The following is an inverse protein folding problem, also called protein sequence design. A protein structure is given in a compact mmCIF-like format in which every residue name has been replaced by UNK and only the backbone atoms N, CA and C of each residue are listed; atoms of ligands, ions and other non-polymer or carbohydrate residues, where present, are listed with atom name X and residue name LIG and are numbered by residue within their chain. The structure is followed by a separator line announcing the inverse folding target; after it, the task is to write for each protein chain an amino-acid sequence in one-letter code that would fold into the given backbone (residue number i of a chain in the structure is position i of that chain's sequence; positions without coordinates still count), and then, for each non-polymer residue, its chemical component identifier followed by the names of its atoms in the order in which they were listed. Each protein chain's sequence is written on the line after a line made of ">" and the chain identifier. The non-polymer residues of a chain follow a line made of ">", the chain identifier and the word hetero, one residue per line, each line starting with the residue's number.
data_IF_036002282774
#
_entry.id   IF_036002282774
#
_cell.length_a   1.000
_cell.length_b   1.000
_cell.length_c   1.000
_cell.angle_alpha   90.00
_cell.angle_beta   90.00
_cell.angle_gamma   90.00
#
_symmetry.space_group_name_H-M   'P 1'
#
loop_
_entity.id
_entity.type
_entity.pdbx_description
1 polymer ?
#
# COMPACT_ATOMS: atom_id res chain seq x y z
N UNK A 1 1.67 3.52 -14.53
CA UNK A 1 0.62 2.63 -13.94
C UNK A 1 -0.14 2.83 -13.09
N UNK A 2 -1.85 2.79 -13.33
CA UNK A 2 -2.68 3.14 -12.83
C UNK A 2 -2.86 2.75 -11.13
N UNK A 3 -3.03 3.51 -10.56
CA UNK A 3 -3.41 3.86 -8.95
C UNK A 3 -4.64 4.30 -8.40
N UNK A 4 -5.33 3.36 -7.49
CA UNK A 4 -6.88 3.57 -7.24
C UNK A 4 -7.17 4.06 -8.59
N UNK A 5 -7.28 3.53 -9.72
CA UNK A 5 -8.00 4.62 -11.51
C UNK A 5 -9.45 5.01 -11.12
N UNK A 6 -10.24 4.26 -10.29
CA UNK A 6 -11.71 4.76 -9.77
C UNK A 6 -11.79 5.90 -9.34
N UNK A 7 -10.75 6.10 -8.07
CA UNK A 7 -11.18 6.80 -7.17
C UNK A 7 -10.15 8.36 -8.53
N UNK A 8 -9.66 8.22 -8.82
CA UNK A 8 -8.93 9.77 -9.69
C UNK A 8 -9.36 9.88 -10.84
N UNK A 9 -10.45 8.97 -11.65
CA UNK A 9 -12.00 9.46 -12.54
C UNK A 9 -12.78 10.19 -11.66
N UNK A 10 -13.24 9.98 -10.53
CA UNK A 10 -14.33 10.42 -10.04
C UNK A 10 -13.62 11.81 -9.13
N UNK A 11 -12.78 12.75 -8.71
CA UNK A 11 -11.57 13.33 -8.51
C UNK A 11 -12.24 14.52 -9.55
N UNK A 12 -13.49 15.29 -9.88
CA UNK A 12 -13.59 16.46 -10.76
C UNK A 12 -13.80 17.91 -10.36
N UNK A 13 -13.67 17.70 -9.35
CA UNK A 13 -13.43 19.27 -8.70
C UNK A 13 -12.05 19.73 -8.67
N UNK A 14 -12.27 21.24 -8.30
CA UNK A 14 -10.83 21.77 -8.51
C UNK A 14 -10.44 21.89 -7.46
N UNK A 15 -8.83 21.27 -7.93
CA UNK A 15 -7.83 21.27 -6.74
C UNK A 15 -7.24 22.14 -5.90
N UNK A 16 -6.99 22.33 -4.91
CA UNK A 16 -6.76 23.27 -4.15
C UNK A 16 -5.42 23.55 -4.18
N UNK A 17 -4.51 22.93 -4.31
CA UNK A 17 -2.85 22.69 -4.59
C UNK A 17 -2.50 22.03 -6.16
N UNK A 18 -1.91 22.59 -6.60
CA UNK A 18 -0.74 21.66 -8.02
C UNK A 18 0.28 21.78 -7.98
N UNK A 19 0.84 20.65 -8.17
CA UNK A 19 2.38 20.75 -8.49
C UNK A 19 2.73 19.80 -9.58
N UNK A 20 4.38 20.79 -10.30
CA UNK A 20 4.87 19.72 -11.23
C UNK A 20 6.11 19.36 -11.11
N UNK A 21 6.19 17.92 -10.64
CA UNK A 21 7.15 17.25 -10.47
C UNK A 21 7.98 16.32 -11.26
N UNK A 22 8.86 16.19 -11.95
CA UNK A 22 9.51 15.86 -12.87
C UNK A 22 8.97 15.42 -14.54
N UNK A 23 8.33 16.68 -14.82
CA UNK A 23 6.99 17.04 -15.77
C UNK A 23 5.80 15.90 -15.69
N UNK A 24 5.21 15.68 -14.51
CA UNK A 24 4.17 14.93 -13.88
C UNK A 24 3.14 15.81 -13.36
N UNK A 25 1.82 16.76 -13.42
CA UNK A 25 1.25 16.95 -12.24
C UNK A 25 0.64 16.45 -11.32
N UNK A 26 0.81 16.87 -10.07
CA UNK A 26 0.10 15.84 -8.90
C UNK A 26 -0.81 17.35 -8.80
N UNK A 27 -1.79 16.90 -8.43
CA UNK A 27 -3.34 18.02 -7.98
C UNK A 27 -3.84 17.15 -6.18
N UNK A 28 -3.86 18.29 -5.98
CA UNK A 28 -4.35 18.06 -4.36
C UNK A 28 -5.79 18.61 -4.27
N UNK A 29 -6.77 17.52 -4.00
CA UNK A 29 -8.48 17.53 -3.30
C UNK A 29 -8.26 17.10 -2.29
N UNK A 30 -9.19 17.86 -1.45
CA UNK A 30 -9.83 17.25 0.02
C UNK A 30 -10.30 15.97 -0.26
N UNK A 31 -10.12 15.57 0.94
CA UNK A 31 -10.72 14.52 1.29
C UNK A 31 -12.58 14.40 1.59
N UNK A 32 -12.61 15.72 2.51
CA UNK A 32 -13.80 16.24 2.96
C UNK A 32 -14.92 16.83 2.05
N UNK A 33 -14.56 16.85 0.59
CA UNK A 33 -15.54 16.94 -0.36
C UNK A 33 -15.93 16.11 -0.79
N UNK A 34 -15.50 14.73 -0.68
CA UNK A 34 -16.04 13.65 -1.77
C UNK A 34 -16.57 12.48 -0.56
N UNK A 35 -16.96 11.67 -1.05
CA UNK A 35 -17.46 10.57 -0.41
C UNK A 35 -16.86 9.78 0.12
N UNK A 36 -15.35 9.78 0.11
CA UNK A 36 -13.86 9.24 0.13
C UNK A 36 -13.88 8.58 1.47
N UNK A 37 -14.16 9.88 1.94
CA UNK A 37 -13.71 10.99 3.58
C UNK A 37 -14.20 9.41 4.74
N UNK A 38 -15.49 9.19 4.68
CA UNK A 38 -15.57 8.02 5.46
C UNK A 38 -14.96 6.73 5.00
N UNK A 39 -14.90 6.37 3.71
CA UNK A 39 -14.19 5.17 3.73
C UNK A 39 -12.98 4.77 3.77
N UNK A 40 -11.94 5.94 3.92
CA UNK A 40 -10.43 5.87 4.08
C UNK A 40 -10.50 6.04 5.79
N UNK A 41 -10.41 7.68 6.06
CA UNK A 41 -10.89 8.09 7.65
C UNK A 41 -10.58 7.02 8.29
N UNK A 42 -12.03 6.66 8.40
CA UNK A 42 -12.40 5.13 9.37
C UNK A 42 -11.40 3.98 9.50
N UNK A 43 -10.73 4.32 8.35
CA UNK A 43 -9.10 3.14 8.56
C UNK A 43 -8.18 3.56 8.68
N UNK A 44 -8.44 5.05 9.51
CA UNK A 44 -6.94 5.59 9.84
C UNK A 44 -5.94 6.11 7.98
N UNK A 45 -6.57 6.47 7.08
CA UNK A 45 -6.23 6.75 5.67
C UNK A 45 -6.24 7.96 5.69
N UNK A 46 -5.75 9.21 6.19
CA UNK A 46 -6.11 10.47 5.97
C UNK A 46 -5.56 11.13 4.45
N UNK A 47 -4.31 10.18 3.68
CA UNK A 47 -4.02 10.64 3.31
C UNK A 47 -3.78 9.51 1.84
N UNK A 48 -4.57 9.77 0.67
CA UNK A 48 -4.28 8.94 -0.30
C UNK A 48 -3.57 9.59 -1.66
N UNK A 49 -2.80 8.65 -2.59
CA UNK A 49 -2.41 9.05 -3.67
C UNK A 49 -3.19 8.26 -5.13
N UNK A 50 -3.79 8.43 -6.05
CA UNK A 50 -3.71 8.11 -7.20
C UNK A 50 -3.49 8.47 -8.50
N UNK A 51 -3.71 7.67 -9.42
CA UNK A 51 -3.10 7.81 -10.73
C UNK A 51 -4.02 7.11 -11.89
N UNK A 52 -3.66 8.12 -12.82
CA UNK A 52 -4.22 7.79 -14.16
C UNK A 52 -2.80 6.77 -15.00
N UNK A 53 -1.81 6.66 -14.58
CA UNK A 53 -0.43 6.05 -15.06
C UNK A 53 0.16 7.18 -16.06
N UNK A 54 -0.16 8.59 -15.70
CA UNK A 54 0.78 9.50 -15.94
C UNK A 54 0.98 10.92 -14.87
N UNK A 55 -0.41 11.44 -14.90
CA UNK A 55 -0.51 12.31 -13.57
C UNK A 55 -1.03 11.53 -12.38
N UNK A 56 -1.29 12.44 -11.01
CA UNK A 56 -1.12 11.88 -9.81
C UNK A 56 -2.25 12.95 -8.76
N UNK A 57 -3.01 12.17 -8.36
CA UNK A 57 -4.38 13.28 -7.50
C UNK A 57 -3.73 12.19 -6.12
N UNK A 58 -4.05 13.59 -5.38
CA UNK A 58 -3.54 12.90 -3.84
C UNK A 58 -4.78 14.02 -3.02
N UNK A 59 -5.66 12.81 -2.24
CA UNK A 59 -6.52 13.08 -1.80
C UNK A 59 -6.38 13.03 -0.56
N UNK A 60 -6.47 14.23 0.63
CA UNK A 60 -6.25 14.34 1.31
C UNK A 60 -7.03 15.42 2.57
N UNK A 61 -7.63 14.61 3.49
CA UNK A 61 -8.20 14.53 5.02
C UNK A 61 -7.86 16.61 5.30
N UNK A 62 -8.66 17.51 5.32
CA UNK A 62 -8.33 18.92 5.84
C UNK A 62 -7.14 19.33 6.45
N UNK A 63 -7.79 18.99 7.87
CA UNK A 63 -6.81 18.88 9.10
C UNK A 63 -5.65 18.34 9.46
N UNK A 64 -5.58 17.17 8.70
CA UNK A 64 -4.31 16.38 8.33
C UNK A 64 -3.64 17.04 7.58
N UNK A 65 -4.26 17.58 6.87
CA UNK A 65 -2.95 18.33 5.91
C UNK A 65 -2.61 19.47 6.14
N UNK A 66 -3.29 20.48 7.49
CA UNK A 66 -2.49 21.48 7.73
C UNK A 66 -1.38 21.21 9.08
N UNK A 67 -1.65 20.02 10.10
CA UNK A 67 -0.47 19.67 10.37
C UNK A 67 0.71 18.78 10.08
N UNK A 68 0.28 18.69 8.27
CA UNK A 68 1.17 17.58 8.09
C UNK A 68 1.65 18.42 6.37
N UNK A 69 1.79 19.64 6.50
CA UNK A 69 2.06 20.88 5.23
C UNK A 69 3.61 20.21 4.81
N UNK A 70 4.42 20.51 5.52
CA UNK A 70 5.71 20.08 5.31
C UNK A 70 5.77 18.96 4.67
N UNK A 71 5.08 17.47 4.91
CA UNK A 71 5.45 16.73 4.56
C UNK A 71 4.74 16.55 3.12
N UNK A 72 4.05 17.35 2.04
CA UNK A 72 3.59 17.24 0.89
C UNK A 72 4.60 18.72 0.36
N UNK A 73 5.49 19.14 0.71
CA UNK A 73 6.71 20.31 -0.24
C UNK A 73 6.63 19.43 -1.42
N UNK A 74 7.41 20.20 -2.27
CA UNK A 74 7.70 19.51 -3.78
C UNK A 74 8.66 18.53 -3.53
N UNK A 75 9.59 18.71 -3.11
CA UNK A 75 10.89 17.76 -2.86
C UNK A 75 10.31 16.45 -2.47
N UNK A 76 9.51 16.63 -0.74
CA UNK A 76 9.37 15.29 -0.45
C UNK A 76 8.38 14.87 -1.27
N UNK A 77 7.25 15.49 -2.06
CA UNK A 77 6.43 14.59 -3.04
C UNK A 77 6.90 13.88 -3.72
N UNK A 78 8.54 14.46 -4.74
CA UNK A 78 9.27 13.74 -5.33
C UNK A 78 9.72 12.09 -5.23
N UNK A 79 10.21 12.26 -3.94
CA UNK A 79 10.82 10.95 -2.82
C UNK A 79 9.15 10.02 -3.25
N UNK A 80 8.20 10.40 -2.83
CA UNK A 80 6.89 9.64 -2.66
C UNK A 80 6.26 9.03 -4.12
N UNK A 81 6.28 10.03 -5.08
CA UNK A 81 6.24 9.94 -6.60
C UNK A 81 7.07 8.31 -7.24
N UNK A 82 8.31 8.77 -7.00
CA UNK A 82 9.91 7.31 -6.72
C UNK A 82 9.55 6.48 -6.25
N UNK A 83 9.04 6.45 -5.09
CA UNK A 83 8.82 5.22 -4.33
C UNK A 83 7.35 4.45 -4.88
N UNK A 84 6.83 4.99 -5.40
CA UNK A 84 4.93 4.69 -6.12
C UNK A 84 5.29 4.02 -7.64
N UNK A 85 6.19 4.21 -7.94
CA UNK A 85 6.77 4.43 -9.11
C UNK A 85 7.44 3.28 -9.75
N UNK A 86 8.79 2.90 -7.99
CA UNK A 86 9.32 1.73 -7.73
C UNK A 86 8.67 0.59 -7.22
N UNK A 87 7.83 0.70 -6.61
CA UNK A 87 6.63 -0.56 -6.14
C UNK A 87 5.92 -1.08 -7.22
N UNK A 88 5.97 -0.16 -8.10
CA UNK A 88 4.90 -0.18 -9.46
C UNK A 88 5.49 -1.52 -10.32
N UNK A 89 6.98 -0.44 -10.50
CA UNK A 89 7.69 -1.63 -11.05
C UNK A 89 7.95 -3.24 -11.11
N UNK A 90 8.36 -3.17 -9.36
CA UNK A 90 8.13 -4.10 -8.44
C UNK A 90 7.37 -5.06 -8.64
N UNK A 91 6.17 -4.94 -8.17
CA UNK A 91 5.29 -5.20 -8.41
C UNK A 91 4.67 -5.62 -10.03
N UNK A 92 4.89 -5.05 -11.12
CA UNK A 92 4.87 -6.08 -12.31
C UNK A 92 5.99 -6.89 -12.65
N UNK A 93 6.94 -6.51 -12.23
CA UNK A 93 8.44 -7.55 -12.69
C UNK A 93 8.24 -8.64 -11.84
N UNK A 94 7.95 -8.59 -10.77
CA UNK A 94 7.37 -9.57 -9.97
C UNK A 94 6.34 -10.57 -10.63
N UNK A 95 5.30 -9.65 -10.37
CA UNK A 95 3.93 -10.60 -11.01
C UNK A 95 3.96 -11.29 -12.57
N UNK A 96 5.31 -10.81 -13.52
CA UNK A 96 5.64 -11.24 -14.56
C UNK A 96 6.58 -12.46 -14.79
N UNK A 97 7.41 -12.57 -13.56
CA UNK A 97 8.07 -13.59 -13.08
C UNK A 97 7.77 -14.69 -12.45
N UNK A 98 6.50 -14.56 -12.08
CA UNK A 98 5.66 -15.64 -11.48
C UNK A 98 4.63 -16.03 -12.34
N UNK A 99 3.74 -14.70 -13.08
CA UNK A 99 2.53 -15.62 -14.17
C UNK A 99 3.09 -16.39 -15.15
N UNK A 100 4.52 -16.11 -16.23
CA UNK A 100 4.91 -16.68 -17.24
C UNK A 100 4.82 -18.22 -16.87
N UNK A 101 6.02 -18.30 -15.43
CA UNK A 101 6.27 -19.62 -15.77
C UNK A 101 4.84 -20.58 -14.76
N UNK A 102 4.49 -20.18 -14.35
CA UNK A 102 3.10 -20.88 -13.80
C UNK A 102 2.42 -20.77 -14.76
N UNK A 103 1.68 -20.07 -15.96
CA UNK A 103 1.21 -20.52 -17.17
C UNK A 103 1.62 -21.31 -17.82
N UNK A 104 3.34 -21.50 -18.03
CA UNK A 104 3.99 -22.73 -18.47
C UNK A 104 3.52 -23.85 -17.97
N UNK A 105 3.97 -23.87 -17.21
CA UNK A 105 3.87 -24.97 -15.64
C UNK A 105 2.55 -25.70 -15.57
N UNK A 106 1.14 -25.08 -15.86
CA UNK A 106 0.24 -25.29 -16.50
C UNK A 106 0.05 -25.85 -17.17
N UNK A 107 0.54 -25.25 -19.17
CA UNK A 107 0.19 -26.07 -19.96
C UNK A 107 0.98 -27.35 -20.19
N UNK A 108 2.18 -27.61 -19.48
CA UNK A 108 3.12 -28.74 -19.31
C UNK A 108 1.96 -29.70 -18.59
N UNK A 109 1.30 -29.84 -17.22
CA UNK A 109 0.69 -30.77 -16.30
C UNK A 109 -0.79 -31.00 -16.80
N UNK A 110 -1.35 -29.99 -17.93
CA UNK A 110 -2.36 -30.22 -18.93
C UNK A 110 -2.23 -31.21 -20.07
N UNK A 111 -0.92 -30.91 -20.35
CA UNK A 111 -0.69 -32.06 -21.57
C UNK A 111 -0.63 -33.23 -21.11
N UNK A 112 0.34 -33.55 -20.36
CA UNK A 112 0.90 -34.70 -20.07
C UNK A 112 -0.89 -35.58 -19.22
N UNK A 113 -1.55 -34.60 -18.44
CA UNK A 113 -2.74 -35.43 -17.26
C UNK A 113 -3.39 -35.60 -18.59
N UNK A 114 -3.91 -35.02 -19.76
CA UNK A 114 -4.88 -35.33 -21.03
C UNK A 114 -4.12 -36.57 -21.69
N UNK A 115 -2.92 -36.72 -21.78
CA UNK A 115 -2.43 -37.64 -22.52
C UNK A 115 -1.72 -38.98 -22.00
N UNK A 116 -1.71 -39.20 -20.77
CA UNK A 116 -1.15 -40.07 -19.88
C UNK A 116 -2.14 -40.66 -18.64
N UNK A 117 -3.07 -39.27 -17.95
CA UNK A 117 -3.63 -39.61 -16.89
C UNK A 117 -5.32 -39.07 -16.77
N UNK A 118 -5.84 -39.18 -17.94
CA UNK A 118 -7.37 -38.61 -18.35
C UNK A 118 -8.31 -38.87 -17.25
N UNK A 119 -8.67 -40.35 -16.59
CA UNK A 119 -8.71 -40.26 -15.63
C UNK A 119 -8.92 -40.25 -14.20
N UNK A 120 -7.76 -39.34 -14.25
CA UNK A 120 -7.17 -38.19 -12.68
C UNK A 120 -7.43 -36.87 -13.18
N UNK A 121 -7.54 -36.52 -14.44
CA UNK A 121 -7.38 -35.26 -14.35
C UNK A 121 -8.19 -34.01 -13.29
N UNK A 122 -9.27 -34.76 -12.55
CA UNK A 122 -9.99 -33.58 -11.78
C UNK A 122 -8.95 -33.59 -10.51
N UNK A 123 -8.82 -34.85 -10.46
CA UNK A 123 -7.65 -34.87 -8.84
C UNK A 123 -6.19 -33.97 -9.17
N UNK A 124 -5.82 -33.31 -10.06
CA UNK A 124 -4.59 -33.24 -10.67
C UNK A 124 -4.90 -31.81 -10.66
N UNK A 125 -6.03 -31.29 -11.24
CA UNK A 125 -6.47 -30.16 -10.96
C UNK A 125 -6.58 -29.08 -9.74
N UNK A 126 -7.45 -30.50 -9.08
CA UNK A 126 -7.50 -29.80 -7.81
C UNK A 126 -6.02 -30.19 -6.87
N UNK A 127 -5.05 -30.35 -7.40
CA UNK A 127 -3.74 -30.43 -6.55
C UNK A 127 -3.03 -28.85 -7.49
N UNK A 128 -3.44 -28.57 -8.45
CA UNK A 128 -2.97 -27.46 -8.92
C UNK A 128 -3.13 -26.01 -8.45
N UNK A 129 -4.77 -26.46 -7.78
CA UNK A 129 -4.83 -25.23 -7.16
C UNK A 129 -4.61 -24.71 -6.40
N UNK A 130 -4.10 -25.95 -5.54
CA UNK A 130 -3.59 -26.15 -4.01
C UNK A 130 -2.04 -25.34 -4.62
N UNK A 131 -1.58 -25.85 -5.15
CA UNK A 131 -0.01 -25.24 -5.49
C UNK A 131 -0.10 -24.23 -6.15
N UNK A 132 -1.16 -23.69 -6.94
CA UNK A 132 -0.88 -21.70 -6.67
C UNK A 132 -1.70 -21.39 -5.95
N UNK A 133 -2.47 -21.31 -4.93
CA UNK A 133 -2.46 -20.69 -3.58
C UNK A 133 -1.41 -20.46 -2.79
N UNK A 134 -0.35 -21.57 -2.82
CA UNK A 134 0.93 -21.68 -1.83
C UNK A 134 1.43 -20.60 -2.91
N UNK A 135 2.15 -21.09 -4.09
CA UNK A 135 2.74 -20.41 -4.89
C UNK A 135 2.51 -18.33 -4.87
N UNK A 136 1.04 -18.38 -5.06
CA UNK A 136 0.71 -16.82 -4.58
C UNK A 136 0.53 -16.48 -3.07
N UNK A 137 0.90 -17.22 -2.07
CA UNK A 137 1.22 -16.62 -1.11
C UNK A 137 3.16 -16.57 -0.86
N UNK A 138 3.70 -17.34 -1.42
CA UNK A 138 5.10 -17.07 -1.76
C UNK A 138 5.45 -16.17 -2.06
N UNK A 139 4.66 -15.42 -3.82
CA UNK A 139 4.66 -14.01 -4.18
C UNK A 139 4.11 -12.89 -3.22
N UNK A 140 3.18 -13.29 -2.72
CA UNK A 140 2.39 -12.28 -1.83
C UNK A 140 3.93 -11.36 -0.63
N UNK A 141 4.16 -12.13 0.04
CA UNK A 141 5.52 -12.45 0.86
C UNK A 141 7.03 -11.65 0.09
N UNK A 142 7.18 -12.03 -1.05
CA UNK A 142 8.16 -11.28 -1.97
C UNK A 142 7.40 -9.74 -1.90
N UNK A 143 6.60 -9.76 -2.65
CA UNK A 143 6.76 -8.28 -3.13
C UNK A 143 5.91 -7.24 -1.84
N UNK A 144 5.44 -7.83 -0.73
CA UNK A 144 5.27 -7.36 0.29
C UNK A 144 6.42 -6.40 0.99
N UNK A 145 7.44 -7.55 0.95
CA UNK A 145 8.60 -7.22 1.51
C UNK A 145 9.37 -6.31 0.97
N UNK A 146 9.23 -6.34 -0.48
CA UNK A 146 10.64 -5.15 -1.38
C UNK A 146 9.37 -3.82 -0.96
N UNK A 147 8.09 -4.23 -1.15
CA UNK A 147 7.75 -2.38 -1.07
C UNK A 147 7.97 -1.98 0.72
N UNK A 148 8.31 -2.66 1.95
CA UNK A 148 8.37 -2.59 2.65
C UNK A 148 10.09 -1.73 2.96
N UNK A 149 10.77 -2.37 2.01
CA UNK A 149 12.55 -1.88 1.98
C UNK A 149 12.27 -1.05 0.87
N UNK A 150 11.36 -0.80 0.11
CA UNK A 150 11.24 0.67 -0.50
C UNK A 150 10.63 2.04 0.21
N UNK A 151 9.63 1.29 0.73
CA UNK A 151 9.28 2.42 1.65
C UNK A 151 9.71 3.14 2.92
N UNK A 152 10.61 2.07 3.48
CA UNK A 152 11.77 2.33 4.46
C UNK A 152 12.88 3.13 3.92
N UNK A 153 13.37 2.85 3.02
CA UNK A 153 14.18 3.84 1.64
C UNK A 153 13.97 5.01 1.56
N UNK A 154 12.67 5.21 0.88
CA UNK A 154 12.05 6.21 1.09
C UNK A 154 11.69 7.67 1.99
N UNK A 155 10.96 6.49 3.20
CA UNK A 155 11.10 7.55 5.03
C UNK A 155 12.89 7.77 4.96
N UNK A 156 13.55 7.31 4.70
CA UNK A 156 15.19 7.51 4.95
C UNK A 156 15.13 8.54 4.39
N UNK A 157 15.17 8.96 2.63
CA UNK A 157 15.31 10.03 2.14
C UNK A 157 14.65 11.28 2.63
N UNK A 158 12.84 11.28 3.08
CA UNK A 158 12.18 12.64 3.53
C UNK A 158 12.95 12.64 4.82
N UNK A 159 13.65 11.84 6.16
CA UNK A 159 14.24 12.32 7.18
C UNK A 159 15.30 12.65 6.87
N UNK A 160 16.16 12.36 5.60
CA UNK A 160 17.52 13.42 5.48
C UNK A 160 17.10 14.66 4.94
N UNK A 161 16.00 14.88 3.91
CA UNK A 161 15.65 15.83 3.22
C UNK A 161 15.15 17.30 4.45
N UNK A 162 14.34 16.96 5.59
CA UNK A 162 13.43 17.43 6.40
C UNK A 162 14.62 17.75 7.80
N UNK A 163 15.64 16.71 8.25
CA UNK A 163 15.93 16.38 8.82
C UNK A 163 15.25 15.77 10.94
N UNK A 164 16.19 15.19 11.16
CA UNK A 164 15.36 14.14 11.84
C UNK A 164 14.52 15.01 13.20
N UNK A 165 14.92 16.00 13.71
CA UNK A 165 13.97 17.09 14.64
C UNK A 165 12.42 16.93 13.84
N UNK A 166 12.79 17.54 12.68
CA UNK A 166 11.46 17.76 12.20
C UNK A 166 10.39 16.84 11.52
N UNK A 167 11.08 15.68 11.11
CA UNK A 167 10.50 14.65 10.80
C UNK A 167 10.15 14.25 12.33
N UNK A 168 10.25 13.88 13.08
CA UNK A 168 9.79 13.22 14.12
C UNK A 168 8.94 14.54 14.95
N UNK A 169 8.49 15.15 14.78
CA UNK A 169 7.73 16.15 15.22
C UNK A 169 6.30 15.70 14.18
N UNK A 170 6.46 15.63 13.00
CA UNK A 170 5.41 15.47 11.65
C UNK A 170 5.10 14.07 12.29
N UNK A 171 6.08 12.97 12.68
CA UNK A 171 5.41 11.95 12.89
C UNK A 171 3.90 12.06 14.27
N UNK A 172 4.88 12.76 15.79
CA UNK A 172 4.32 13.00 16.54
C UNK A 172 2.51 13.61 16.46
N UNK A 173 2.80 14.63 15.51
CA UNK A 173 1.76 15.68 15.05
C UNK A 173 0.87 14.13 14.19
N UNK A 174 1.53 13.31 12.95
CA UNK A 174 0.68 12.58 12.76
C UNK A 174 -0.54 11.60 13.70
N UNK A 175 0.49 10.53 15.02
CA UNK A 175 -0.02 10.68 15.86
C UNK A 175 -0.93 10.86 16.28
N UNK A 176 -1.25 12.02 16.98
CA UNK A 176 -1.77 12.95 17.79
C UNK A 176 -3.29 13.10 17.08
N UNK A 177 -2.73 13.61 15.27
CA UNK A 177 -4.28 13.95 14.81
C UNK A 177 -5.08 11.90 14.61
N UNK A 178 -4.17 11.30 14.38
CA UNK A 178 -5.10 9.86 14.80
C UNK A 178 -5.92 9.40 15.86
N UNK A 179 -5.17 9.90 17.23
CA UNK A 179 -5.86 9.70 18.34
C UNK A 179 -7.07 10.32 18.44
N UNK A 180 -7.04 12.00 17.77
CA UNK A 180 -7.91 13.11 18.08
C UNK A 180 -8.96 12.30 17.06
N UNK A 181 -8.92 12.05 15.98
CA UNK A 181 -9.83 11.70 14.73
C UNK A 181 -10.63 10.64 15.28
N UNK A 182 -10.31 9.85 15.81
CA UNK A 182 -10.94 8.54 16.73
C UNK A 182 -11.29 8.17 18.18
N UNK A 183 -11.40 9.77 18.83
CA UNK A 183 -11.76 10.09 19.92
C UNK A 183 -13.40 10.25 19.50
N UNK A 184 -13.14 10.87 18.68
CA UNK A 184 -14.28 11.45 18.41
C UNK A 184 -15.60 10.11 17.70
N UNK A 185 -15.03 9.17 17.54
CA UNK A 185 -16.17 8.00 16.81
C UNK A 185 -16.39 6.96 18.10
N UNK A 186 -15.60 6.73 19.32
CA UNK A 186 -16.02 6.19 20.30
C UNK A 186 -17.41 6.87 21.01
N UNK A 187 -17.86 8.07 20.80
CA UNK A 187 -19.14 8.55 21.62
C UNK A 187 -20.21 7.91 20.79
N UNK A 188 -19.98 7.33 19.43
CA UNK A 188 -21.39 6.69 18.92
C UNK A 188 -21.52 4.91 19.75
N UNK A 189 -23.10 5.03 19.81
CA UNK A 189 -23.00 3.59 19.84
C UNK A 189 -23.29 2.77 18.76
N UNK A 190 -22.37 1.51 19.12
CA UNK A 190 -21.77 0.83 18.22
C UNK A 190 -22.96 -0.15 17.75
N UNK A 191 -23.43 -0.54 16.59
CA UNK A 191 -24.19 -1.69 15.94
C UNK A 191 -23.01 -2.78 15.15
N UNK A 192 -23.16 -4.00 15.49
CA UNK A 192 -22.35 -4.63 14.55
C UNK A 192 -21.74 -5.41 13.41
N UNK A 193 -21.03 -4.98 13.16
CA UNK A 193 -20.76 -5.17 11.91
C UNK A 193 -19.65 -6.05 11.76
N UNK A 194 -19.55 -7.31 11.06
CA UNK A 194 -18.41 -8.58 10.59
C UNK A 194 -17.25 -8.14 10.12
N UNK A 195 -16.24 -9.13 10.61
CA UNK A 195 -14.97 -9.58 10.16
C UNK A 195 -14.57 -9.58 9.03
N UNK A 196 -13.70 -8.99 7.99
CA UNK A 196 -13.40 -9.26 7.29
C UNK A 196 -11.52 -8.93 7.41
N UNK A 197 -10.60 -9.54 7.27
CA UNK A 197 -8.96 -9.64 7.62
C UNK A 197 -8.36 -9.11 6.63
N UNK A 198 -7.39 -8.12 6.50
CA UNK A 198 -5.88 -7.44 6.31
C UNK A 198 -5.44 -6.65 6.77
N UNK A 199 -4.10 -6.54 7.32
CA UNK A 199 -2.92 -7.43 8.31
C UNK A 199 -2.59 -6.51 9.25
N UNK A 200 -2.37 -6.25 10.60
CA UNK A 200 -1.99 -5.19 11.27
C UNK A 200 -0.30 -5.30 10.63
N UNK A 201 0.39 -4.46 10.27
CA UNK A 201 1.61 -3.98 10.94
C UNK A 201 2.27 -3.52 12.46
N UNK A 202 2.35 -4.65 13.02
CA UNK A 202 3.55 -4.18 13.81
C UNK A 202 4.64 -4.23 14.09
N UNK A 203 5.09 -2.44 13.85
CA UNK A 203 6.50 -2.20 14.39
C UNK A 203 7.15 -3.18 15.73
N UNK A 204 7.82 -4.39 14.90
CA UNK A 204 8.53 -4.92 16.29
C UNK A 204 10.34 -3.80 16.52
N UNK A 205 10.34 -3.35 17.95
CA UNK A 205 11.29 -3.39 18.28
C UNK A 205 12.41 -4.46 18.86
N UNK A 206 13.81 -4.51 18.39
CA UNK A 206 14.61 -5.32 18.81
C UNK A 206 15.63 -5.19 19.81
N UNK A 207 15.71 -6.45 20.35
CA UNK A 207 17.09 -6.32 21.07
C UNK A 207 16.90 -6.34 22.83
N UNK A 208 17.64 -7.22 23.18
CA UNK A 208 18.65 -8.41 23.16
C UNK A 208 18.84 -9.17 24.47
N UNK A 209 18.93 -10.67 23.87
CA UNK A 209 20.54 -11.34 25.07
C UNK A 209 20.06 -11.28 26.53
N UNK A 210 20.09 -12.49 27.30
CA UNK A 210 20.93 -13.00 27.74
C UNK A 210 20.82 -14.48 28.25
N UNK A 211 21.91 -15.26 27.82
CA UNK A 211 22.12 -16.91 28.07
C UNK A 211 21.86 -16.59 29.62
N UNK A 212 21.65 -17.91 30.31
CA UNK A 212 22.10 -18.86 31.21
C UNK A 212 21.80 -19.99 30.93
N UNK A 213 23.15 -21.23 31.54
CA UNK A 213 22.59 -22.65 31.23
C UNK A 213 21.60 -23.25 32.53
N UNK A 214 21.88 -24.53 32.31
CA UNK A 214 21.22 -25.75 33.21
C UNK A 214 19.53 -25.76 33.53
N UNK A 215 19.18 -26.74 33.62
CA UNK A 215 19.58 -28.43 33.72
C UNK A 215 18.60 -29.21 33.18
#
# INVERSE_FOLDING_TARGET
>A
MKLNARVYNQLTGEPFDTQVIDGKIVEFHYMNDTPFLFQYASKGRFAIWTSDGKNYRVLIEKMYYGYLKDFYQPEVNAIWLGFLEKVSAISKKVNMWFIIPTLALYAIVAFIATVFFPEQMLSILLGLIVLVVISNMFQSRVVNKRVRDENLAAQGRIREFLGNEEFDQLIKSQEVHYQEYFKFEEETPVEPVETTETPAEKLEENNDQKDDKNE
#
